data_IF_730971215995
#
_entry.id   IF_730971215995
#
_cell.length_a   1.000
_cell.length_b   1.000
_cell.length_c   1.000
_cell.angle_alpha   90.00
_cell.angle_beta   90.00
_cell.angle_gamma   90.00
#
_symmetry.space_group_name_H-M   'P 1'
#
loop_
_entity.id
_entity.type
_entity.pdbx_description
1 polymer ?
#
# COMPACT_ATOMS: atom_id res chain seq x y z
N UNK A 1 0.35 20.45 -19.18
CA UNK A 1 1.23 20.96 -18.40
C UNK A 1 1.89 19.68 -17.07
N UNK A 2 3.16 19.26 -16.59
CA UNK A 2 3.14 18.67 -15.78
C UNK A 2 3.99 19.30 -14.10
N UNK A 3 2.77 19.42 -13.65
CA UNK A 3 3.45 20.17 -11.95
C UNK A 3 4.49 19.49 -11.42
N UNK A 4 5.23 20.29 -11.03
CA UNK A 4 6.45 19.80 -10.18
C UNK A 4 5.75 19.56 -8.89
N UNK A 5 5.06 20.19 -8.44
CA UNK A 5 4.49 20.50 -6.77
C UNK A 5 3.33 20.11 -7.38
N UNK A 6 2.68 19.04 -6.99
CA UNK A 6 1.29 18.78 -6.64
C UNK A 6 0.91 18.97 -5.22
N UNK A 7 -0.27 18.93 -4.54
CA UNK A 7 -1.29 19.13 -3.28
C UNK A 7 -0.96 17.65 -2.95
N UNK A 8 -1.01 16.58 -3.46
CA UNK A 8 -0.88 15.43 -2.48
C UNK A 8 0.74 15.19 -2.38
N UNK A 9 1.35 15.58 -3.07
CA UNK A 9 3.10 15.85 -3.04
C UNK A 9 3.27 16.57 -1.81
N UNK A 10 2.48 18.06 -1.27
CA UNK A 10 3.07 18.94 -0.70
C UNK A 10 2.68 18.16 0.77
N UNK A 11 1.09 17.30 0.74
CA UNK A 11 0.34 16.40 1.91
C UNK A 11 1.33 15.48 2.59
N UNK A 12 2.29 14.68 1.33
CA UNK A 12 2.73 13.98 1.64
C UNK A 12 4.49 14.05 2.79
N UNK A 13 4.58 15.42 2.11
CA UNK A 13 5.82 15.61 2.71
C UNK A 13 5.59 16.36 3.83
N UNK A 14 4.69 16.94 4.05
CA UNK A 14 4.14 17.53 5.32
C UNK A 14 3.97 16.45 6.55
N UNK A 15 3.24 14.93 6.12
CA UNK A 15 3.54 13.77 6.90
C UNK A 15 4.48 13.36 7.33
N UNK A 16 5.66 13.51 6.39
CA UNK A 16 6.83 13.12 6.65
C UNK A 16 8.22 13.60 7.49
N UNK A 17 7.69 15.11 7.28
CA UNK A 17 8.54 15.95 7.45
C UNK A 17 8.32 16.15 9.62
N UNK A 18 7.16 15.45 9.84
CA UNK A 18 6.82 15.52 11.51
C UNK A 18 7.99 15.24 11.64
N UNK A 19 9.01 15.60 12.59
CA UNK A 19 9.94 15.58 14.16
C UNK A 19 11.84 15.43 12.88
N UNK A 20 11.50 15.70 11.78
CA UNK A 20 12.72 16.05 11.24
C UNK A 20 13.07 17.26 10.61
N UNK A 21 13.64 19.01 11.41
CA UNK A 21 14.11 19.51 10.64
C UNK A 21 14.16 20.01 9.14
N UNK A 22 14.93 19.47 8.82
CA UNK A 22 15.74 19.69 7.10
C UNK A 22 14.40 19.03 6.27
N UNK A 23 13.81 17.79 6.70
CA UNK A 23 12.50 17.63 5.99
C UNK A 23 12.00 18.46 5.98
N UNK A 24 11.36 19.48 7.13
CA UNK A 24 10.38 20.62 7.82
C UNK A 24 10.78 21.61 6.78
N UNK A 25 12.05 22.14 6.79
CA UNK A 25 12.24 23.43 5.96
C UNK A 25 12.28 23.41 4.64
N UNK A 26 12.75 21.58 3.67
CA UNK A 26 12.08 21.82 2.44
C UNK A 26 11.01 21.49 2.43
N UNK A 27 9.96 21.24 3.12
CA UNK A 27 8.11 21.26 3.52
C UNK A 27 8.12 22.70 2.90
N UNK A 28 8.28 23.75 3.82
CA UNK A 28 8.38 24.87 3.72
C UNK A 28 8.30 25.44 2.67
N UNK A 29 9.65 25.72 1.91
CA UNK A 29 10.18 25.67 0.84
C UNK A 29 9.06 25.69 -0.37
N UNK A 30 8.68 24.51 -0.48
CA UNK A 30 8.01 23.62 -1.18
C UNK A 30 6.52 24.13 -0.92
N UNK A 31 5.90 24.34 -0.21
CA UNK A 31 4.31 25.39 0.38
C UNK A 31 4.80 26.62 -0.09
N UNK A 32 5.74 27.42 0.25
CA UNK A 32 6.06 28.33 -0.25
C UNK A 32 5.75 28.61 -1.71
N UNK A 33 6.52 27.90 -2.38
CA UNK A 33 6.63 27.71 -3.93
C UNK A 33 4.80 27.60 -4.37
N UNK A 34 4.23 26.15 -4.02
CA UNK A 34 2.91 25.88 -4.65
C UNK A 34 2.09 27.22 -3.90
N UNK A 35 2.14 27.90 -2.87
CA UNK A 35 1.42 28.98 -2.51
C UNK A 35 1.39 30.43 -3.50
N UNK A 36 2.32 30.70 -3.66
CA UNK A 36 3.20 31.37 -4.91
C UNK A 36 2.44 31.06 -5.92
N UNK A 37 2.69 29.77 -6.82
CA UNK A 37 1.82 29.74 -8.06
C UNK A 37 0.69 29.91 -7.91
N UNK A 38 -0.24 29.34 -6.87
CA UNK A 38 -2.07 29.17 -6.98
C UNK A 38 -2.02 31.26 -6.58
N UNK A 39 -1.31 31.67 -5.69
CA UNK A 39 -1.60 32.96 -5.50
C UNK A 39 -1.44 33.93 -7.17
N UNK A 40 -0.28 33.72 -8.05
CA UNK A 40 -0.12 34.16 -9.07
C UNK A 40 -1.23 33.79 -10.03
N UNK A 41 -1.91 32.80 -9.93
CA UNK A 41 -2.69 32.52 -11.23
C UNK A 41 -4.19 32.62 -10.86
N UNK A 42 -4.72 32.72 -9.56
CA UNK A 42 -5.63 32.73 -9.46
C UNK A 42 -6.31 34.37 -8.70
N UNK A 43 -6.14 34.96 -9.41
CA UNK A 43 -6.39 36.47 -9.08
C UNK A 43 -7.98 37.04 -9.31
N UNK A 44 -7.63 37.94 -8.60
CA UNK A 44 -9.75 38.78 -9.00
C UNK A 44 -10.00 38.54 -10.16
N UNK A 45 -9.32 38.99 -11.27
CA UNK A 45 -9.82 38.82 -12.51
C UNK A 45 -9.99 37.81 -13.34
N UNK A 46 -9.24 36.23 -12.85
CA UNK A 46 -9.31 35.17 -13.43
C UNK A 46 -10.86 33.91 -13.27
N UNK A 47 -10.94 34.01 -15.01
CA UNK A 47 -12.39 33.71 -15.04
C UNK A 47 -12.87 32.56 -14.02
N UNK A 48 -12.21 31.62 -13.25
CA UNK A 48 -11.97 30.68 -12.07
C UNK A 48 -11.34 31.28 -10.66
N UNK A 49 -12.22 31.07 -9.78
CA UNK A 49 -11.70 31.38 -8.22
C UNK A 49 -11.05 29.80 -7.89
N UNK A 50 -9.95 30.02 -6.79
CA UNK A 50 -9.40 29.28 -5.81
C UNK A 50 -10.37 28.68 -5.15
N UNK A 51 -11.21 27.48 -4.92
CA UNK A 51 -11.87 26.74 -3.78
C UNK A 51 -11.00 25.13 -3.42
N UNK A 52 -10.54 25.27 -2.19
CA UNK A 52 -10.14 24.33 -1.94
C UNK A 52 -11.07 22.67 -2.27
N UNK A 53 -11.44 22.82 -1.49
CA UNK A 53 -13.04 21.43 -1.95
C UNK A 53 -13.96 22.00 -3.35
N UNK A 54 -13.48 20.91 -4.25
CA UNK A 54 -14.34 21.19 -5.71
C UNK A 54 -15.46 20.36 -5.57
N UNK A 55 -16.41 20.26 -6.35
CA UNK A 55 -17.13 19.18 -6.68
C UNK A 55 -16.63 19.05 -8.60
N UNK A 56 -16.51 17.45 -8.64
CA UNK A 56 -16.51 17.47 -9.98
C UNK A 56 -17.00 18.15 -11.03
N UNK A 57 -18.32 18.72 -11.24
CA UNK A 57 -18.67 19.49 -12.05
C UNK A 57 -18.14 20.96 -12.17
N UNK A 58 -17.32 21.24 -11.03
CA UNK A 58 -16.44 22.44 -11.11
C UNK A 58 -15.15 22.60 -11.79
N UNK A 59 -14.58 21.47 -11.25
CA UNK A 59 -13.32 21.13 -12.18
C UNK A 59 -13.62 20.93 -13.93
N UNK A 60 -14.46 20.15 -13.95
CA UNK A 60 -15.04 19.98 -15.60
C UNK A 60 -15.67 21.04 -16.36
N UNK A 61 -15.71 21.93 -15.31
CA UNK A 61 -15.90 23.23 -16.02
C UNK A 61 -14.77 24.31 -16.20
N UNK A 62 -13.60 24.14 -15.26
CA UNK A 62 -12.61 24.37 -15.79
C UNK A 62 -11.45 23.95 -16.61
N UNK A 63 -11.49 22.40 -16.75
CA UNK A 63 -11.21 21.63 -18.03
C UNK A 63 -11.54 22.78 -19.45
N UNK A 64 -13.06 22.87 -19.20
CA UNK A 64 -13.60 23.31 -20.44
C UNK A 64 -13.12 24.93 -21.09
N UNK A 65 -12.84 25.81 -19.94
CA UNK A 65 -12.57 26.81 -20.10
C UNK A 65 -10.93 26.74 -20.30
N UNK A 66 -10.08 25.56 -19.91
CA UNK A 66 -8.91 25.89 -20.65
C UNK A 66 -8.71 24.90 -21.75
N UNK A 67 -9.76 24.38 -22.68
CA UNK A 67 -9.83 23.80 -23.52
C UNK A 67 -10.36 25.17 -24.37
N UNK A 68 -11.35 25.86 -24.21
CA UNK A 68 -11.37 26.81 -25.06
C UNK A 68 -10.52 28.10 -25.08
N UNK A 69 -10.00 28.50 -24.06
CA UNK A 69 -9.27 29.75 -23.96
C UNK A 69 -7.92 29.09 -24.54
N UNK A 70 -7.31 27.63 -24.44
CA UNK A 70 -6.06 27.86 -24.64
C UNK A 70 -4.86 28.38 -24.04
N UNK A 71 -5.27 29.28 -23.26
CA UNK A 71 -4.16 29.86 -22.29
C UNK A 71 -3.35 29.26 -21.46
N UNK A 72 -1.89 28.93 -21.42
CA UNK A 72 -1.01 28.10 -20.61
C UNK A 72 -1.69 28.73 -18.82
N UNK A 73 -2.19 30.05 -18.90
CA UNK A 73 -2.28 30.22 -17.26
C UNK A 73 -3.90 29.51 -17.02
N UNK A 74 -4.68 29.41 -17.79
CA UNK A 74 -6.31 28.48 -18.01
C UNK A 74 -5.27 27.12 -17.64
N UNK A 75 -5.33 26.67 -18.22
CA UNK A 75 -4.52 25.52 -18.27
C UNK A 75 -3.99 24.96 -17.04
N UNK A 76 -3.00 26.08 -16.31
CA UNK A 76 -2.73 25.31 -15.25
C UNK A 76 -2.81 25.71 -14.26
N UNK A 77 -4.51 26.86 -14.30
CA UNK A 77 -5.34 26.43 -13.36
C UNK A 77 -6.78 24.84 -13.32
N UNK A 78 -6.66 24.32 -14.58
CA UNK A 78 -7.08 23.58 -14.68
C UNK A 78 -6.38 21.94 -13.74
N UNK A 79 -5.45 22.01 -13.88
CA UNK A 79 -4.61 20.92 -13.42
C UNK A 79 -4.54 20.99 -11.64
N UNK A 80 -4.22 22.73 -11.42
CA UNK A 80 -4.16 22.46 -9.69
C UNK A 80 -5.54 22.36 -9.01
N UNK A 81 -6.67 22.07 -10.17
CA UNK A 81 -7.85 22.08 -9.43
C UNK A 81 -8.51 20.96 -9.18
N UNK A 82 -8.03 19.84 -10.22
CA UNK A 82 -8.12 18.59 -10.75
C UNK A 82 -6.97 17.52 -9.64
N UNK A 83 -5.86 18.56 -9.63
CA UNK A 83 -4.69 17.87 -8.66
C UNK A 83 -5.65 17.71 -7.04
N UNK A 84 -6.00 19.33 -6.51
CA UNK A 84 -6.76 19.48 -5.35
C UNK A 84 -7.64 18.34 -5.30
N UNK A 85 -8.77 18.37 -6.41
CA UNK A 85 -9.84 17.44 -6.06
C UNK A 85 -9.54 15.85 -6.09
N UNK A 86 -8.61 15.63 -6.52
CA UNK A 86 -7.96 13.86 -6.90
C UNK A 86 -7.43 13.75 -5.35
N UNK A 87 -6.53 14.43 -4.58
CA UNK A 87 -6.54 14.65 -3.51
C UNK A 87 -7.41 14.29 -2.34
N UNK A 88 -8.84 15.56 -2.55
CA UNK A 88 -9.59 15.41 -1.51
C UNK A 88 -10.58 13.79 -1.55
N UNK A 89 -10.40 13.68 -2.93
CA UNK A 89 -11.18 12.55 -2.83
C UNK A 89 -10.16 11.14 -2.36
N UNK A 90 -9.23 10.83 -2.65
CA UNK A 90 -8.15 9.82 -1.98
C UNK A 90 -7.92 10.06 -0.40
N UNK A 91 -7.95 11.23 -0.03
CA UNK A 91 -8.49 11.56 1.59
C UNK A 91 -9.59 11.00 2.02
N UNK A 92 -10.49 11.15 1.52
CA UNK A 92 -11.78 10.73 1.89
C UNK A 92 -12.03 8.69 2.26
N UNK A 93 -11.15 8.44 0.73
CA UNK A 93 -10.87 7.02 1.03
C UNK A 93 -9.90 6.45 2.03
N UNK A 94 -8.82 7.37 2.42
CA UNK A 94 -7.42 6.67 3.08
C UNK A 94 -7.87 5.85 4.12
N UNK A 95 -9.40 5.94 4.91
CA UNK A 95 -9.46 5.03 5.84
C UNK A 95 -9.58 3.50 5.42
N UNK A 96 -9.95 3.22 3.90
CA UNK A 96 -9.90 2.01 3.47
C UNK A 96 -8.64 1.47 2.62
N UNK A 97 -7.55 2.10 2.35
CA UNK A 97 -6.54 1.89 2.29
C UNK A 97 -5.27 1.56 3.62
N UNK A 98 -6.07 2.50 4.80
CA UNK A 98 -5.15 1.63 5.87
C UNK A 98 -5.71 0.34 6.46
N UNK A 99 -6.59 0.49 6.15
CA UNK A 99 -7.02 -1.05 6.99
C UNK A 99 -6.74 -2.24 5.73
N UNK A 100 -6.58 -1.83 4.26
CA UNK A 100 -6.03 -3.00 3.78
C UNK A 100 -4.24 -3.11 4.15
N UNK A 101 -3.57 -1.91 3.70
CA UNK A 101 -2.20 -1.32 3.74
C UNK A 101 -1.63 -2.74 5.08
N UNK A 102 -2.69 -2.28 6.58
CA UNK A 102 -2.62 -3.10 7.84
C UNK A 102 -3.14 -4.25 7.62
N UNK A 103 -3.68 -4.88 6.68
CA UNK A 103 -4.05 -6.54 6.72
C UNK A 103 -2.75 -7.11 5.54
N UNK A 104 -2.52 -6.53 4.85
CA UNK A 104 -1.32 -6.89 3.71
C UNK A 104 -0.27 -6.69 4.57
N UNK A 105 0.63 -6.08 5.54
CA UNK A 105 1.58 -5.82 6.08
C UNK A 105 1.33 -6.97 7.66
N UNK A 106 0.20 -7.37 8.10
CA UNK A 106 0.41 -8.82 9.15
C UNK A 106 0.13 -9.89 8.35
N UNK A 107 0.21 -9.91 7.35
CA UNK A 107 0.08 -11.11 6.15
C UNK A 107 1.25 -11.58 5.97
N UNK A 108 1.94 -10.69 5.46
CA UNK A 108 3.48 -10.93 5.16
C UNK A 108 4.23 -10.92 6.19
N UNK A 109 3.75 -10.50 7.53
CA UNK A 109 4.76 -10.87 8.87
C UNK A 109 4.34 -11.96 8.84
N UNK A 110 3.49 -12.77 8.91
CA UNK A 110 2.78 -13.84 9.65
C UNK A 110 3.45 -15.49 8.36
N UNK A 111 3.13 -14.60 7.35
CA UNK A 111 3.85 -15.42 6.15
C UNK A 111 5.62 -15.65 5.95
N UNK A 112 5.96 -14.82 6.64
CA UNK A 112 7.58 -14.69 6.74
C UNK A 112 7.79 -14.30 5.62
N UNK A 113 7.14 -13.35 4.30
CA UNK A 113 7.66 -12.99 3.33
C UNK A 113 8.59 -12.10 3.52
N UNK A 114 9.69 -11.70 2.53
CA UNK A 114 10.58 -10.99 2.68
C UNK A 114 9.68 -9.25 2.22
N UNK A 115 10.47 -8.78 3.53
CA UNK A 115 9.93 -7.43 3.13
C UNK A 115 10.32 -6.65 2.59
N UNK A 116 9.77 -5.82 1.91
CA UNK A 116 10.83 -5.02 0.99
C UNK A 116 11.00 -3.03 1.20
N UNK A 117 11.65 -2.73 1.25
CA UNK A 117 11.98 -0.88 1.37
C UNK A 117 10.14 -0.54 1.18
N UNK A 118 9.58 -1.08 0.63
CA UNK A 118 8.21 -0.33 -0.17
C UNK A 118 7.52 -0.81 1.03
N UNK A 119 7.31 -1.83 1.41
CA UNK A 119 6.59 -2.73 2.60
C UNK A 119 6.94 -1.50 4.15
N UNK A 120 8.40 -0.53 4.43
CA UNK A 120 8.84 -0.22 5.67
C UNK A 120 8.45 1.63 5.02
N UNK A 121 8.33 1.68 3.95
CA UNK A 121 7.84 3.24 3.69
C UNK A 121 6.22 3.16 4.40
N UNK A 122 5.28 2.09 3.80
CA UNK A 122 4.31 2.06 3.93
C UNK A 122 3.61 1.86 5.70
N UNK A 123 4.21 1.37 6.16
CA UNK A 123 4.22 0.77 7.48
C UNK A 123 4.35 2.08 8.07
N UNK A 124 5.48 3.03 7.93
CA UNK A 124 6.09 4.28 8.33
C UNK A 124 4.80 5.30 8.21
N UNK A 125 4.00 5.23 6.69
CA UNK A 125 3.35 6.07 6.45
C UNK A 125 1.98 5.80 7.27
N UNK A 126 1.72 4.61 7.53
CA UNK A 126 0.69 4.50 8.29
C UNK A 126 0.87 4.85 9.83
N UNK A 127 1.51 4.57 10.60
CA UNK A 127 1.98 5.01 11.83
C UNK A 127 1.81 6.53 11.85
N UNK A 128 2.31 6.81 10.92
CA UNK A 128 2.41 8.87 11.21
C UNK A 128 1.06 9.22 10.89
N UNK A 129 0.25 8.27 10.13
CA UNK A 129 -0.93 9.14 9.63
C UNK A 129 -2.01 8.92 10.48
N UNK A 130 -2.11 7.50 11.35
CA UNK A 130 -3.20 7.14 12.50
C UNK A 130 -1.68 6.31 13.21
N UNK A 131 -1.15 7.27 14.76
CA UNK A 131 -0.40 6.92 15.53
C UNK A 131 -0.87 5.76 16.48
N UNK A 132 -1.84 4.94 16.56
CA UNK A 132 -2.38 4.29 17.46
C UNK A 132 -0.80 3.30 17.69
N UNK A 133 -0.99 2.64 19.04
CA UNK A 133 0.35 1.94 19.77
C UNK A 133 0.51 0.78 18.76
N UNK A 134 -0.62 0.18 17.93
CA UNK A 134 -0.67 -0.79 16.80
C UNK A 134 0.04 -0.89 16.14
N UNK A 135 -0.09 0.61 15.12
CA UNK A 135 0.84 0.76 14.12
C UNK A 135 2.05 1.35 14.29
N UNK A 136 2.42 2.10 15.43
CA UNK A 136 4.08 1.97 15.41
C UNK A 136 4.57 0.70 15.86
N UNK A 137 3.63 -0.14 16.49
CA UNK A 137 4.57 -1.45 17.08
C UNK A 137 4.65 -2.43 15.50
N UNK A 138 3.38 -2.45 15.01
CA UNK A 138 3.91 -2.84 12.92
C UNK A 138 4.30 -2.42 12.23
N UNK A 139 4.88 -1.06 12.51
CA UNK A 139 6.20 -0.31 11.71
C UNK A 139 7.30 -0.99 12.67
N UNK A 140 7.56 -0.57 13.68
CA UNK A 140 8.92 -1.21 14.06
C UNK A 140 9.44 -2.94 13.58
N UNK A 141 7.91 -3.68 13.85
CA UNK A 141 8.04 -5.04 13.20
C UNK A 141 8.42 -5.47 11.90
N UNK A 142 8.20 -4.13 10.71
CA UNK A 142 8.02 -4.48 9.39
C UNK A 142 9.52 -3.79 8.84
N UNK A 143 10.46 -3.10 9.67
CA UNK A 143 11.38 -2.46 9.85
C UNK A 143 12.73 -2.89 10.32
N UNK A 144 12.21 -3.59 11.63
CA UNK A 144 13.03 -5.02 11.92
C UNK A 144 13.63 -6.14 10.92
N UNK A 145 12.27 -6.58 10.81
CA UNK A 145 12.09 -7.86 9.26
C UNK A 145 12.75 -7.44 8.45
N UNK A 146 12.78 -6.03 7.94
CA UNK A 146 13.80 -5.73 6.61
C UNK A 146 15.32 -5.93 7.17
N UNK A 147 15.43 -5.05 8.27
CA UNK A 147 17.17 -4.63 8.26
C UNK A 147 17.76 -6.19 9.17
N UNK A 148 17.13 -6.80 9.60
CA UNK A 148 17.31 -8.25 9.95
C UNK A 148 16.49 -9.45 9.38
N UNK A 149 16.67 -9.74 8.33
CA UNK A 149 16.30 -10.73 7.10
C UNK A 149 16.49 -11.65 7.81
N UNK A 150 15.97 -12.11 8.86
CA UNK A 150 16.73 -13.54 9.96
C UNK A 150 16.70 -14.29 8.66
N UNK A 151 17.87 -15.15 8.26
CA UNK A 151 17.57 -16.39 6.94
C UNK A 151 15.81 -17.23 7.00
N UNK A 152 15.40 -16.14 5.81
CA UNK A 152 14.74 -16.63 5.33
C UNK A 152 14.84 -18.37 5.01
N UNK A 153 14.37 -19.30 5.36
CA UNK A 153 14.61 -20.35 4.98
C UNK A 153 13.43 -20.56 3.70
N UNK A 154 14.03 -19.83 2.81
CA UNK A 154 13.61 -20.66 1.68
C UNK A 154 13.69 -22.04 1.58
N UNK A 155 13.24 -22.80 1.98
CA UNK A 155 12.84 -23.88 1.39
C UNK A 155 12.41 -23.85 0.05
N UNK A 156 13.56 -23.90 -0.92
CA UNK A 156 12.81 -24.65 -2.60
C UNK A 156 12.40 -25.75 -2.07
N UNK A 157 11.13 -25.95 -2.62
CA UNK A 157 10.16 -26.68 -2.49
C UNK A 157 10.90 -28.06 -2.92
N UNK A 158 11.18 -28.80 -1.65
CA UNK A 158 11.72 -30.25 -1.96
C UNK A 158 10.92 -31.16 -2.64
N UNK A 159 12.19 -31.39 -3.76
CA UNK A 159 11.46 -32.26 -4.77
C UNK A 159 10.36 -33.23 -4.10
N UNK A 160 9.05 -32.93 -4.17
CA UNK A 160 8.41 -33.78 -4.19
C UNK A 160 8.41 -34.97 -3.93
N UNK A 161 8.48 -35.98 -2.98
CA UNK A 161 8.98 -37.23 -2.72
C UNK A 161 7.57 -37.83 -3.29
N UNK A 162 7.82 -38.63 -4.37
CA UNK A 162 6.48 -39.45 -4.57
C UNK A 162 6.63 -39.96 -3.49
N UNK A 163 4.52 -40.51 -3.37
CA UNK A 163 4.09 -40.89 -2.19
C UNK A 163 4.62 -42.42 -2.85
N UNK A 164 5.29 -43.30 -1.83
CA UNK A 164 5.14 -44.25 -2.05
C UNK A 164 4.24 -45.55 -1.57
N UNK A 165 4.23 -46.87 -1.82
CA UNK A 165 3.02 -47.72 -0.86
C UNK A 165 3.78 -47.91 0.91
N UNK A 166 5.50 -48.21 1.38
CA UNK A 166 4.94 -48.24 1.88
C UNK A 166 4.57 -47.19 2.94
N UNK A 167 4.61 -45.89 2.19
CA UNK A 167 3.69 -44.46 3.36
C UNK A 167 2.72 -44.96 3.41
N UNK A 168 1.83 -45.45 2.65
CA UNK A 168 0.38 -45.10 2.51
C UNK A 168 0.50 -46.60 3.70
N UNK A 169 0.76 -47.76 3.63
CA UNK A 169 1.15 -48.98 4.71
C UNK A 169 1.18 -48.34 6.37
N UNK A 170 2.38 -47.30 6.29
CA UNK A 170 2.56 -46.82 7.67
C UNK A 170 1.15 -45.66 7.88
N UNK A 171 0.81 -45.28 7.20
CA UNK A 171 -0.47 -44.63 7.54
C UNK A 171 -1.83 -45.28 7.89
N UNK A 172 -1.61 -46.14 7.57
CA UNK A 172 -2.46 -47.18 7.52
C UNK A 172 -2.40 -47.52 8.86
N UNK A 173 -1.27 -48.33 9.70
CA UNK A 173 -0.35 -48.83 10.51
C UNK A 173 -0.90 -47.79 11.45
N UNK A 174 -0.74 -46.91 11.68
CA UNK A 174 -0.62 -45.34 12.30
C UNK A 174 -2.25 -44.96 12.74
N UNK A 175 -3.23 -45.28 11.50
CA UNK A 175 -4.42 -45.11 11.61
C UNK A 175 -5.59 -45.83 12.71
N UNK A 176 -4.74 -46.97 12.26
CA UNK A 176 -5.22 -48.41 13.65
C UNK A 176 -5.18 -48.79 14.47
N UNK A 177 -3.32 -48.27 14.65
CA UNK A 177 -2.93 -48.31 16.00
C UNK A 177 -3.64 -46.91 16.59
N UNK A 178 -3.84 -46.23 16.04
CA UNK A 178 -4.53 -44.92 16.72
C UNK A 178 -5.18 -43.83 16.07
N UNK A 179 -6.58 -44.30 16.48
CA UNK A 179 -7.63 -44.18 15.20
C UNK A 179 -8.41 -42.75 15.81
N UNK A 180 -7.33 -41.52 15.39
CA UNK A 180 -7.96 -40.28 15.94
C UNK A 180 -8.16 -39.62 14.34
N UNK A 181 -8.95 -38.77 14.74
CA UNK A 181 -9.29 -37.93 13.36
C UNK A 181 -8.25 -37.56 12.33
N UNK A 182 -7.53 -36.89 13.05
CA UNK A 182 -6.11 -36.51 12.45
C UNK A 182 -5.45 -37.47 11.35
N UNK A 183 -5.22 -38.66 11.82
CA UNK A 183 -4.75 -39.81 11.51
C UNK A 183 -5.29 -40.19 10.62
N UNK A 184 -6.49 -40.48 10.73
CA UNK A 184 -7.23 -41.25 9.56
C UNK A 184 -7.52 -40.09 8.19
N UNK A 185 -7.12 -38.79 8.27
CA UNK A 185 -7.28 -37.78 7.25
C UNK A 185 -5.72 -38.12 6.82
N UNK A 186 -4.88 -37.93 7.55
CA UNK A 186 -3.47 -38.33 7.12
C UNK A 186 -3.36 -39.81 6.29
N UNK A 187 -3.92 -40.31 6.64
CA UNK A 187 -4.37 -41.86 5.90
C UNK A 187 -4.61 -41.79 4.37
N UNK A 188 -5.82 -40.78 4.75
CA UNK A 188 -6.94 -40.46 3.35
C UNK A 188 -5.68 -40.03 2.62
N UNK A 189 -5.23 -38.77 2.88
CA UNK A 189 -4.89 -37.91 1.73
C UNK A 189 -3.57 -38.43 1.21
N UNK A 190 -2.52 -39.06 2.06
CA UNK A 190 -1.15 -40.25 1.12
C UNK A 190 -1.81 -41.31 0.45
N UNK A 191 -3.00 -42.11 0.50
CA UNK A 191 -3.79 -42.75 -0.24
C UNK A 191 -3.98 -41.80 -1.47
N UNK A 192 -4.66 -40.75 -1.16
CA UNK A 192 -5.12 -40.00 -2.74
C UNK A 192 -4.25 -39.51 -3.49
N UNK A 193 -2.98 -39.20 -2.91
CA UNK A 193 -1.38 -38.42 -3.36
C UNK A 193 -1.25 -40.11 -4.47
N UNK A 194 -0.92 -40.88 -3.72
CA UNK A 194 -0.22 -42.28 -3.69
C UNK A 194 -1.14 -43.11 -5.17
N UNK A 195 -2.48 -42.88 -5.17
CA UNK A 195 -3.53 -43.08 -6.42
C UNK A 195 -3.56 -42.10 -7.57
N UNK A 196 -3.13 -41.00 -7.06
CA UNK A 196 -3.21 -39.68 -8.45
C UNK A 196 -1.67 -39.93 -8.94
N UNK A 197 -0.70 -40.72 -8.50
CA UNK A 197 0.83 -41.03 -8.61
C UNK A 197 0.48 -42.06 -10.11
N UNK A 198 -0.55 -42.78 -9.84
CA UNK A 198 -0.61 -44.28 -10.29
C UNK A 198 -0.18 -45.70 -10.06
N UNK A 199 -0.02 -45.56 -8.71
CA UNK A 199 0.21 -46.41 -7.92
C UNK A 199 -1.17 -47.51 -7.82
N UNK A 200 -1.13 -48.77 -8.46
CA UNK A 200 -1.88 -50.04 -8.10
C UNK A 200 -2.02 -50.32 -6.46
#
# INVERSE_FOLDING_TARGET
MKMEITLAKLKEMELMSRGNPEKTVAYKLKQKRYDDMVSSLFTAEAPIMYLPSKSEEYVQRAEQIAAESGDPDDLARAVILRDGFEYYEADNMKHLDWKETRSQLKVKLASGERLSQRDVLAAERLARANSSVNNIALYSQVKTGYENPTECVTEEPAPQRKVTADDVEKAREEAQRNPHPRNMVKFSQVRREFMAEGGE
#
